data_IF_563266247886
#
_entry.id   IF_563266247886
#
_cell.length_a   1.000
_cell.length_b   1.000
_cell.length_c   1.000
_cell.angle_alpha   90.00
_cell.angle_beta   90.00
_cell.angle_gamma   90.00
#
_symmetry.space_group_name_H-M   'P 1'
#
loop_
_entity.id
_entity.type
_entity.pdbx_description
1 polymer ?
#
# COMPACT_ATOMS: atom_id res chain seq x y z
N UNK A 1 -13.69 30.24 2.54
CA UNK A 1 -13.52 28.94 2.34
C UNK A 1 -12.92 28.48 3.94
N UNK A 2 -12.82 29.29 5.04
CA UNK A 2 -12.08 28.86 6.15
C UNK A 2 -11.13 27.91 6.53
N UNK A 3 -10.47 27.86 5.10
CA UNK A 3 -9.64 26.75 5.46
C UNK A 3 -8.60 27.31 4.05
N UNK A 4 -7.00 27.07 3.72
CA UNK A 4 -6.02 27.02 2.65
C UNK A 4 -6.71 26.04 1.65
N UNK A 5 -6.60 26.05 0.47
CA UNK A 5 -6.57 25.35 -0.40
C UNK A 5 -5.02 24.40 -0.27
N UNK A 6 -5.53 22.76 -0.09
CA UNK A 6 -4.23 22.43 -0.83
C UNK A 6 -3.47 22.09 -2.32
N UNK A 7 -2.60 23.02 -2.09
CA UNK A 7 -1.55 22.88 -3.19
C UNK A 7 -1.34 21.57 -2.92
N UNK A 8 -1.34 20.93 -4.73
CA UNK A 8 -0.49 19.82 -4.98
C UNK A 8 1.03 19.94 -5.18
N UNK A 9 2.12 18.93 -4.35
CA UNK A 9 3.09 19.08 -3.97
C UNK A 9 3.88 17.63 -4.93
N UNK A 10 4.93 18.39 -5.66
CA UNK A 10 5.60 17.02 -6.57
C UNK A 10 6.12 16.14 -5.30
N UNK A 11 6.51 16.19 -4.27
CA UNK A 11 7.08 15.40 -3.49
C UNK A 11 6.14 14.26 -2.44
N UNK A 12 4.57 14.82 -2.68
CA UNK A 12 3.76 13.97 -1.75
C UNK A 12 2.63 13.25 -2.40
N UNK A 13 3.00 12.12 -3.08
CA UNK A 13 1.88 11.41 -4.25
C UNK A 13 1.04 11.59 -4.08
N UNK A 14 0.21 11.89 -3.14
CA UNK A 14 -1.62 12.07 -2.74
C UNK A 14 -1.77 13.62 -3.19
N UNK A 15 -1.09 14.66 -2.87
CA UNK A 15 -1.63 16.05 -2.93
C UNK A 15 -2.60 16.12 -3.83
N UNK A 16 -2.30 15.74 -5.13
CA UNK A 16 -2.93 16.31 -6.24
C UNK A 16 -4.66 15.77 -5.50
N UNK A 17 -5.06 14.58 -5.15
CA UNK A 17 -5.89 14.15 -5.24
C UNK A 17 -6.18 14.49 -3.74
N UNK A 18 -5.63 15.07 -2.70
CA UNK A 18 -6.26 16.19 -1.76
C UNK A 18 -6.77 17.43 -1.96
N UNK A 19 -6.14 18.26 -2.92
CA UNK A 19 -6.54 19.28 -3.37
C UNK A 19 -7.99 19.10 -4.35
N UNK A 20 -8.05 18.23 -5.13
CA UNK A 20 -9.19 17.86 -5.87
C UNK A 20 -10.51 17.19 -4.69
N UNK A 21 -10.27 16.68 -4.14
CA UNK A 21 -11.15 16.26 -2.74
C UNK A 21 -11.67 17.44 -1.63
N UNK A 22 -10.63 18.22 -1.56
CA UNK A 22 -11.11 19.46 -0.90
C UNK A 22 -11.89 20.43 -1.87
N UNK A 23 -11.85 20.24 -3.11
CA UNK A 23 -12.83 21.13 -4.04
C UNK A 23 -14.14 20.39 -4.15
N UNK A 24 -13.87 19.82 -4.14
CA UNK A 24 -15.07 18.58 -4.29
C UNK A 24 -16.36 18.81 -3.17
N UNK A 25 -15.34 18.71 -1.83
CA UNK A 25 -16.07 19.07 -0.43
C UNK A 25 -16.62 20.20 -0.71
N UNK A 26 -16.25 21.05 -1.50
CA UNK A 26 -16.76 22.83 -1.06
C UNK A 26 -16.91 23.18 -2.31
N UNK A 27 -17.60 22.43 -3.08
CA UNK A 27 -18.11 22.54 -4.61
C UNK A 27 -18.76 23.95 -4.35
N UNK A 28 -19.83 24.39 -3.59
CA UNK A 28 -21.22 25.04 -3.62
C UNK A 28 -19.66 26.55 -3.06
N UNK A 29 -19.19 26.80 -2.53
CA UNK A 29 -18.43 27.89 -2.03
C UNK A 29 -17.17 28.12 -3.11
N UNK A 30 -16.80 27.19 -3.98
CA UNK A 30 -15.82 27.61 -5.25
C UNK A 30 -16.69 27.90 -6.21
N UNK A 31 -17.68 27.85 -6.26
CA UNK A 31 -18.63 28.63 -7.82
C UNK A 31 -18.46 30.68 -6.66
N UNK A 32 -18.29 30.55 -6.47
CA UNK A 32 -18.63 32.00 -5.40
C UNK A 32 -17.18 32.75 -5.32
N UNK A 33 -15.75 32.11 -5.60
CA UNK A 33 -14.54 32.45 -5.61
C UNK A 33 -14.30 32.24 -6.78
N UNK A 34 -14.79 31.31 -7.74
CA UNK A 34 -14.63 31.04 -9.34
C UNK A 34 -15.00 32.69 -9.52
N UNK A 35 -16.29 32.76 -9.39
CA UNK A 35 -16.89 33.94 -10.03
C UNK A 35 -16.86 35.43 -9.48
N UNK A 36 -15.71 35.66 -8.28
CA UNK A 36 -15.60 36.74 -7.65
C UNK A 36 -13.56 37.00 -7.92
N UNK A 37 -12.73 35.75 -8.43
CA UNK A 37 -11.89 35.86 -9.23
C UNK A 37 -11.85 35.98 -10.47
N UNK A 38 -13.10 36.26 -11.33
CA UNK A 38 -13.45 36.03 -12.49
C UNK A 38 -12.78 34.97 -13.50
N UNK A 39 -12.62 33.43 -12.53
CA UNK A 39 -12.72 32.46 -13.36
C UNK A 39 -14.02 31.87 -14.00
N UNK A 40 -13.83 30.37 -14.87
CA UNK A 40 -14.61 29.56 -15.08
C UNK A 40 -14.89 29.31 -14.26
N UNK A 41 -16.49 28.65 -13.71
CA UNK A 41 -17.03 27.76 -12.78
C UNK A 41 -16.99 26.25 -12.75
N UNK A 42 -16.69 25.56 -12.32
CA UNK A 42 -17.04 24.48 -12.34
C UNK A 42 -18.26 23.94 -10.95
N UNK A 43 -19.09 23.82 -12.14
CA UNK A 43 -20.65 23.82 -11.53
C UNK A 43 -21.59 22.98 -12.22
N UNK A 44 -21.31 22.33 -13.67
CA UNK A 44 -21.81 21.62 -14.82
C UNK A 44 -21.87 20.35 -13.84
N UNK A 45 -23.10 19.98 -13.71
CA UNK A 45 -23.15 18.65 -12.87
C UNK A 45 -22.52 17.57 -13.81
N UNK A 46 -21.70 17.38 -14.57
CA UNK A 46 -20.89 16.21 -15.56
C UNK A 46 -19.99 16.97 -14.80
N UNK A 47 -19.23 17.86 -14.62
CA UNK A 47 -17.67 18.29 -13.80
C UNK A 47 -17.77 17.74 -13.09
N UNK A 48 -18.91 17.77 -12.29
CA UNK A 48 -18.84 17.87 -10.18
C UNK A 48 -19.23 16.32 -10.78
N UNK A 49 -19.59 15.47 -11.17
CA UNK A 49 -19.99 14.13 -11.15
C UNK A 49 -18.59 13.18 -11.41
N UNK A 50 -17.70 14.03 -13.09
CA UNK A 50 -16.52 14.10 -12.97
C UNK A 50 -15.84 14.00 -11.82
N UNK A 51 -15.43 14.87 -10.89
CA UNK A 51 -14.73 14.86 -10.25
C UNK A 51 -14.70 14.22 -8.76
N UNK A 52 -16.19 13.98 -8.29
CA UNK A 52 -16.46 12.73 -7.38
C UNK A 52 -16.16 11.29 -7.75
N UNK A 53 -16.83 11.12 -9.07
CA UNK A 53 -15.89 9.85 -9.64
C UNK A 53 -14.45 9.50 -9.17
N UNK A 54 -13.70 10.75 -9.83
CA UNK A 54 -12.19 10.95 -10.00
C UNK A 54 -11.69 10.45 -8.38
N UNK A 55 -12.49 11.23 -7.30
CA UNK A 55 -12.03 10.78 -5.72
C UNK A 55 -12.64 9.84 -5.82
N UNK A 56 -13.54 9.02 -5.95
CA UNK A 56 -13.79 7.85 -5.90
C UNK A 56 -12.78 6.53 -6.13
N UNK A 57 -12.71 7.07 -7.52
CA UNK A 57 -11.57 6.15 -7.43
C UNK A 57 -10.06 6.04 -7.44
N UNK A 58 -9.47 7.43 -6.83
CA UNK A 58 -8.37 7.56 -6.39
C UNK A 58 -8.02 7.95 -5.25
N UNK A 59 -8.94 7.55 -3.67
CA UNK A 59 -9.35 7.36 -2.75
C UNK A 59 -8.56 5.55 -2.05
N UNK A 60 -8.31 4.92 -3.26
CA UNK A 60 -7.90 3.18 -2.36
C UNK A 60 -6.43 3.93 -2.59
N UNK A 61 -5.76 4.26 -3.53
CA UNK A 61 -4.49 4.87 -3.85
C UNK A 61 -3.82 5.57 -2.68
N UNK A 62 -4.70 6.88 -2.57
CA UNK A 62 -4.11 7.99 -1.35
C UNK A 62 -4.00 7.32 0.16
N UNK A 63 -5.14 6.49 0.14
CA UNK A 63 -4.90 5.45 0.79
C UNK A 63 -4.16 4.82 1.38
N UNK A 64 -3.64 3.84 0.43
CA UNK A 64 -2.23 3.01 0.36
C UNK A 64 -1.01 3.62 0.24
N UNK A 65 -1.14 5.11 -0.38
CA UNK A 65 0.20 6.20 0.12
C UNK A 65 0.44 6.26 1.64
N UNK A 66 -0.93 6.79 2.23
CA UNK A 66 -0.94 6.66 3.43
C UNK A 66 -0.11 5.75 4.15
N UNK A 67 -0.51 4.90 4.04
CA UNK A 67 -0.05 3.18 4.66
C UNK A 67 1.44 3.64 4.44
N UNK A 68 1.67 3.22 3.41
CA UNK A 68 2.75 2.55 2.93
C UNK A 68 3.63 3.76 2.79
N UNK A 69 3.47 5.32 3.41
CA UNK A 69 4.32 6.04 3.76
C UNK A 69 4.48 6.67 4.81
N UNK A 70 3.67 6.27 5.69
CA UNK A 70 3.19 6.35 7.65
C UNK A 70 4.61 5.88 7.92
N UNK A 71 5.02 6.57 9.21
CA UNK A 71 6.09 6.12 10.01
C UNK A 71 6.12 4.74 10.88
N UNK A 72 4.68 4.70 10.85
CA UNK A 72 3.78 3.56 11.63
C UNK A 72 4.00 2.54 11.37
N UNK A 73 4.01 1.97 10.31
CA UNK A 73 3.43 1.01 9.10
C UNK A 73 4.62 0.52 8.20
N UNK A 74 6.11 1.24 8.52
CA UNK A 74 7.30 1.32 7.72
C UNK A 74 8.02 -0.46 7.87
N UNK A 75 7.08 -1.59 7.85
CA UNK A 75 7.50 -2.78 7.66
C UNK A 75 6.69 -3.25 6.34
N UNK A 76 8.02 -4.07 5.53
CA UNK A 76 7.69 -5.23 4.49
C UNK A 76 6.61 -5.60 4.06
N UNK A 77 5.72 -6.04 5.42
CA UNK A 77 4.72 -6.93 5.58
C UNK A 77 3.57 -6.10 5.23
N UNK A 78 3.35 -4.79 5.44
CA UNK A 78 2.28 -3.90 4.95
C UNK A 78 2.19 -3.67 3.41
N UNK A 79 2.85 -4.27 2.45
CA UNK A 79 3.50 -4.00 1.06
C UNK A 79 2.14 -4.74 0.56
N UNK A 80 1.84 -6.14 0.38
CA UNK A 80 1.53 -7.15 -0.22
C UNK A 80 -0.18 -6.87 0.41
N UNK A 81 -0.13 -6.74 1.83
CA UNK A 81 -1.85 -6.50 1.70
C UNK A 81 -2.38 -5.35 1.58
N UNK A 82 -1.23 -4.34 1.33
CA UNK A 82 -2.10 -2.75 1.08
C UNK A 82 -2.11 -3.03 -0.68
N UNK A 83 -1.44 -3.75 -1.66
CA UNK A 83 -1.95 -3.73 -2.71
C UNK A 83 -2.66 -4.51 -2.93
N UNK A 84 -2.95 -5.63 -2.55
CA UNK A 84 -4.25 -6.29 -2.40
C UNK A 84 -5.53 -6.02 -2.55
N UNK A 85 -5.61 -4.83 -0.94
CA UNK A 85 -6.93 -4.16 -0.49
C UNK A 85 -7.02 -3.12 -1.73
N UNK A 86 -5.94 -2.67 -2.55
CA UNK A 86 -6.45 -1.93 -3.57
C UNK A 86 -6.82 -2.44 -4.84
N UNK A 87 -6.46 -3.32 -5.10
CA UNK A 87 -6.75 -4.19 -6.14
C UNK A 87 -8.30 -4.32 -5.63
N UNK A 88 -8.66 -4.72 -5.06
CA UNK A 88 -9.92 -5.76 -4.38
C UNK A 88 -11.16 -4.25 -4.80
N UNK A 89 -10.21 -3.11 -4.14
CA UNK A 89 -11.41 -1.94 -4.18
C UNK A 89 -11.60 -1.33 -5.55
N UNK A 90 -10.63 -1.90 -6.70
CA UNK A 90 -10.47 -1.26 -7.73
C UNK A 90 -11.51 -2.09 -8.57
N UNK A 91 -11.05 -3.48 -7.98
CA UNK A 91 -11.88 -4.72 -8.89
C UNK A 91 -13.80 -4.59 -8.46
N UNK A 92 -13.96 -4.09 -7.26
CA UNK A 92 -15.31 -4.03 -6.86
C UNK A 92 -16.10 -2.27 -7.53
N UNK A 93 -15.43 -1.96 -7.50
CA UNK A 93 -16.08 -0.56 -8.36
C UNK A 93 -16.94 -0.70 -9.56
N UNK A 94 -18.35 -0.66 -9.28
CA UNK A 94 -19.16 -0.31 -10.41
C UNK A 94 -19.94 1.02 -10.88
N UNK A 95 -20.24 1.01 -12.29
CA UNK A 95 -20.48 2.26 -12.25
C UNK A 95 -20.04 3.54 -12.45
N UNK A 96 -18.82 3.23 -13.10
CA UNK A 96 -17.89 4.08 -13.31
C UNK A 96 -17.99 4.42 -14.81
N UNK A 97 -18.51 5.77 -14.73
CA UNK A 97 -19.08 6.11 -15.71
C UNK A 97 -17.68 6.95 -16.98
N UNK A 98 -17.12 8.25 -16.21
CA UNK A 98 -15.91 9.12 -16.83
C UNK A 98 -14.63 8.14 -16.34
N UNK A 99 -14.17 7.59 -15.49
CA UNK A 99 -12.72 7.85 -15.08
C UNK A 99 -12.52 5.68 -15.18
N UNK A 100 -13.28 5.45 -16.45
CA UNK A 100 -13.12 3.57 -16.64
C UNK A 100 -11.51 3.73 -17.01
N UNK A 101 -11.09 4.50 -18.12
CA UNK A 101 -9.40 4.44 -18.21
C UNK A 101 -8.93 4.72 -17.23
N UNK A 102 -8.84 5.56 -16.48
CA UNK A 102 -8.20 5.98 -14.82
C UNK A 102 -7.94 4.14 -13.99
N UNK A 103 -9.19 3.73 -14.17
CA UNK A 103 -9.53 2.49 -13.24
C UNK A 103 -8.48 1.27 -14.10
N UNK A 104 -8.23 1.16 -15.41
CA UNK A 104 -7.51 0.70 -16.34
C UNK A 104 -6.41 1.13 -16.17
N UNK A 105 -5.73 2.21 -15.78
CA UNK A 105 -4.66 2.47 -16.25
C UNK A 105 -3.81 2.55 -14.68
N UNK A 106 -4.69 2.47 -13.70
CA UNK A 106 -4.35 2.23 -12.06
C UNK A 106 -3.59 0.51 -12.16
N UNK A 107 -4.47 -0.43 -12.47
CA UNK A 107 -4.65 -1.94 -12.47
C UNK A 107 -3.19 -2.04 -12.92
N UNK A 108 -3.27 -1.23 -14.48
CA UNK A 108 -2.29 -2.08 -14.73
C UNK A 108 -1.00 -1.28 -14.11
N UNK A 109 -0.76 0.04 -13.94
CA UNK A 109 0.22 0.44 -13.27
C UNK A 109 0.99 -0.21 -12.38
N UNK A 110 -0.46 -1.01 -11.25
CA UNK A 110 -0.20 -1.44 -10.14
C UNK A 110 0.76 -2.85 -10.31
N UNK A 111 0.11 -3.71 -11.18
CA UNK A 111 0.37 -4.95 -11.56
C UNK A 111 2.19 -4.74 -12.28
N UNK A 112 2.56 -4.16 -12.87
CA UNK A 112 3.69 -3.65 -13.55
C UNK A 112 4.73 -3.13 -12.56
N UNK A 113 4.43 -2.90 -11.44
CA UNK A 113 5.15 -2.10 -10.74
C UNK A 113 5.63 -3.15 -9.58
N UNK A 114 4.01 -3.68 -8.72
CA UNK A 114 4.22 -4.82 -8.20
C UNK A 114 4.05 -6.17 -8.01
N UNK A 115 4.07 -6.80 -9.38
CA UNK A 115 4.44 -7.88 -9.52
C UNK A 115 5.39 -9.13 -8.89
N UNK A 116 6.45 -8.37 -9.14
CA UNK A 116 7.81 -9.10 -8.17
C UNK A 116 7.50 -9.09 -7.16
N UNK A 117 6.65 -8.50 -6.74
CA UNK A 117 6.79 -8.34 -5.03
C UNK A 117 6.03 -9.39 -4.55
N UNK A 118 4.34 -9.80 -5.15
CA UNK A 118 3.35 -10.17 -5.09
C UNK A 118 3.87 -11.52 -5.37
N UNK A 119 5.02 -11.99 -5.59
CA UNK A 119 5.56 -13.43 -6.37
C UNK A 119 6.70 -13.72 -5.06
N UNK A 120 7.38 -12.67 -3.99
CA UNK A 120 8.44 -12.46 -3.95
C UNK A 120 8.24 -13.38 -2.26
N UNK A 121 8.62 -14.82 -1.87
CA UNK A 121 8.78 -15.27 -0.66
C UNK A 121 8.79 -14.28 0.84
N UNK A 122 10.44 -13.41 0.33
CA UNK A 122 10.34 -12.82 1.66
C UNK A 122 9.08 -11.89 2.03
N UNK A 123 8.34 -10.94 1.11
CA UNK A 123 7.14 -10.10 1.00
C UNK A 123 6.09 -11.01 1.35
N UNK A 124 5.60 -12.36 1.02
CA UNK A 124 5.07 -13.00 1.22
C UNK A 124 5.02 -13.86 2.98
N UNK A 125 6.07 -13.87 3.55
CA UNK A 125 6.44 -14.29 4.83
C UNK A 125 6.53 -13.15 5.71
N UNK A 126 6.81 -11.79 5.34
CA UNK A 126 7.23 -10.36 5.88
C UNK A 126 5.40 -9.69 6.10
N UNK A 127 4.35 -10.72 5.56
CA UNK A 127 3.23 -10.14 5.48
C UNK A 127 2.29 -10.90 6.74
N UNK A 128 2.92 -12.02 6.41
CA UNK A 128 2.58 -12.94 7.47
C UNK A 128 2.47 -12.94 8.97
N UNK A 129 3.92 -12.61 8.93
CA UNK A 129 4.54 -12.33 10.28
C UNK A 129 4.08 -11.19 10.93
N UNK A 130 3.08 -10.09 10.10
CA UNK A 130 2.20 -8.81 10.93
C UNK A 130 0.87 -10.18 11.22
N UNK A 131 0.54 -9.62 12.77
CA UNK A 131 -0.67 -10.25 13.18
C UNK A 131 -2.12 -9.85 12.99
N UNK A 132 -2.02 -8.86 12.85
CA UNK A 132 -3.09 -8.21 11.94
C UNK A 132 -3.87 -8.32 10.56
N UNK A 133 -2.90 -9.20 9.60
CA UNK A 133 -3.12 -9.25 8.53
C UNK A 133 -3.35 -10.95 8.14
N UNK A 134 -2.28 -11.98 9.21
CA UNK A 134 -1.86 -13.06 8.98
C UNK A 134 -1.95 -13.78 7.31
N UNK A 135 -2.76 -14.16 6.67
CA UNK A 135 -3.13 -15.12 5.64
C UNK A 135 -4.42 -14.32 4.94
N UNK A 136 -5.22 -13.53 5.35
CA UNK A 136 -6.35 -12.70 5.31
C UNK A 136 -6.32 -12.03 4.06
N UNK A 137 -5.36 -11.59 4.06
CA UNK A 137 -5.10 -11.05 2.79
C UNK A 137 -4.84 -11.36 1.35
N UNK A 138 -3.82 -12.16 1.41
CA UNK A 138 -3.99 -13.39 0.43
C UNK A 138 -5.30 -14.35 -0.16
N UNK A 139 -5.29 -14.36 -1.59
CA UNK A 139 -6.45 -14.76 -2.50
C UNK A 139 -6.09 -16.54 -1.84
N UNK A 140 -7.73 -17.11 -1.54
CA UNK A 140 -7.96 -18.51 -1.40
C UNK A 140 -6.89 -19.55 -1.72
N UNK A 141 -7.12 -19.70 -3.03
CA UNK A 141 -5.78 -20.03 -3.27
C UNK A 141 -4.42 -20.11 -3.08
N UNK A 142 -3.88 -19.66 -2.70
CA UNK A 142 -2.54 -18.60 -2.60
C UNK A 142 -2.46 -19.07 -1.07
N UNK A 143 -3.05 -19.15 -0.18
CA UNK A 143 -2.71 -19.06 1.23
C UNK A 143 -2.51 -20.08 1.79
N UNK A 144 -2.39 -21.70 1.01
CA UNK A 144 -1.36 -22.47 1.49
C UNK A 144 -0.10 -22.85 1.09
N UNK A 145 0.14 -22.06 -0.09
CA UNK A 145 1.29 -22.01 -0.94
C UNK A 145 1.93 -20.98 0.42
N UNK A 146 1.53 -19.75 0.25
CA UNK A 146 2.18 -18.88 1.08
C UNK A 146 2.28 -19.28 2.48
N UNK A 147 1.25 -20.55 3.34
CA UNK A 147 1.76 -20.90 4.65
C UNK A 147 2.79 -22.19 4.22
N UNK A 148 2.96 -22.71 3.25
CA UNK A 148 4.16 -23.40 2.89
C UNK A 148 5.80 -22.95 3.11
N UNK A 149 5.36 -21.96 2.04
CA UNK A 149 6.66 -20.98 2.02
C UNK A 149 7.11 -20.72 3.60
N UNK A 150 5.75 -19.81 4.30
CA UNK A 150 6.24 -19.99 5.91
C UNK A 150 6.79 -20.58 6.29
N UNK A 151 6.20 -22.20 6.51
CA UNK A 151 7.01 -23.29 7.10
C UNK A 151 8.74 -23.51 6.84
N UNK A 152 8.83 -23.33 5.59
CA UNK A 152 9.88 -23.71 4.99
C UNK A 152 11.17 -22.67 5.53
N UNK A 153 10.50 -21.46 5.61
CA UNK A 153 11.66 -20.01 5.79
C UNK A 153 11.93 -20.23 7.29
N UNK A 154 11.09 -20.90 8.04
CA UNK A 154 11.26 -21.19 9.64
C UNK A 154 12.36 -22.21 9.92
N UNK A 155 11.92 -23.16 9.00
CA UNK A 155 12.64 -24.23 9.08
C UNK A 155 14.08 -24.17 8.78
N UNK A 156 14.29 -23.25 7.80
CA UNK A 156 15.55 -22.49 7.15
C UNK A 156 16.34 -21.96 8.35
N UNK A 157 15.19 -21.17 9.20
CA UNK A 157 16.20 -20.07 10.22
C UNK A 157 16.11 -21.05 11.49
N UNK A 158 15.70 -22.13 11.93
CA UNK A 158 16.00 -22.49 13.11
C UNK A 158 17.22 -23.82 12.56
N UNK A 159 16.95 -24.54 11.30
CA UNK A 159 18.64 -25.67 11.06
C UNK A 159 19.79 -23.96 11.27
N UNK A 160 19.76 -22.98 10.34
CA UNK A 160 20.51 -22.23 10.34
C UNK A 160 20.48 -21.72 12.20
N UNK A 161 20.03 -21.41 12.82
CA UNK A 161 20.20 -21.07 14.55
C UNK A 161 20.79 -21.94 14.77
N UNK A 162 20.92 -23.43 15.20
CA UNK A 162 21.31 -24.71 15.51
C UNK A 162 23.02 -24.88 14.83
N UNK A 163 23.03 -24.93 13.80
CA UNK A 163 24.46 -25.40 13.32
C UNK A 163 25.48 -23.83 14.11
N UNK A 164 24.77 -22.73 13.79
CA UNK A 164 25.57 -21.26 14.10
C UNK A 164 26.02 -21.45 15.78
N UNK A 165 24.89 -21.99 16.24
CA UNK A 165 24.87 -22.31 17.82
C UNK A 165 25.80 -23.45 18.27
N UNK A 166 25.92 -24.56 17.35
CA UNK A 166 27.02 -25.82 17.96
C UNK A 166 28.46 -25.24 17.07
N UNK A 167 28.77 -24.45 16.08
CA UNK A 167 30.16 -23.31 16.16
C UNK A 167 31.08 -22.42 16.64
N UNK A 168 30.03 -22.22 17.86
CA UNK A 168 30.03 -21.65 18.88
C UNK A 168 30.81 -22.02 20.03
N UNK A 169 30.13 -23.58 20.26
CA UNK A 169 30.12 -24.09 21.43
C UNK A 169 31.79 -24.85 20.87
N UNK A 170 32.05 -24.90 19.95
CA UNK A 170 33.65 -25.76 19.80
C UNK A 170 35.19 -24.65 20.02
N UNK A 171 34.40 -23.50 19.69
CA UNK A 171 35.16 -22.09 19.83
C UNK A 171 35.72 -22.17 21.37
N UNK A 172 35.30 -22.54 22.74
CA UNK A 172 36.01 -22.47 24.06
C UNK A 172 37.39 -23.48 23.95
N UNK A 173 38.21 -22.70 24.12
CA UNK A 173 39.15 -23.56 24.29
C UNK A 173 39.49 -24.58 25.56
N UNK A 174 39.78 -26.37 25.79
CA UNK A 174 39.89 -27.45 26.34
C UNK A 174 40.92 -26.44 27.63
N UNK A 175 40.67 -26.42 28.76
CA UNK A 175 41.49 -26.00 29.35
C UNK A 175 42.92 -26.80 29.21
N UNK A 176 44.31 -26.75 28.49
CA UNK A 176 45.14 -27.77 28.79
C UNK A 176 45.61 -28.13 30.16
N UNK A 177 45.54 -29.29 29.98
CA UNK A 177 45.96 -30.33 31.40
C UNK A 177 47.48 -29.37 31.53
N UNK A 178 48.33 -28.69 32.52
CA UNK A 178 49.15 -28.66 32.88
C UNK A 178 50.02 -29.79 33.72
N UNK A 179 50.71 -30.60 32.79
CA UNK A 179 51.49 -31.94 33.34
C UNK A 179 52.93 -31.17 33.46
N UNK A 180 53.55 -31.70 34.60
CA UNK A 180 54.77 -31.54 35.44
C UNK A 180 55.10 -30.01 35.80
#
# INVERSE_FOLDING_TARGET
LGRYLITPNATRWNSYYDAIKCIVENIDKMKNVCNDLQLPTISGPREVSFLQEYCNVMKPISRALDILQGDKNVSLGYLLPTINAVHKSLNDMKNIVFCRPLVIALKRGLNKRFARYMESKTCQVASCMVPKFKLNWAVEDDRNNIKNTLMETLETIFDNALTNSQDNLQLIPNPTSIEY
#
